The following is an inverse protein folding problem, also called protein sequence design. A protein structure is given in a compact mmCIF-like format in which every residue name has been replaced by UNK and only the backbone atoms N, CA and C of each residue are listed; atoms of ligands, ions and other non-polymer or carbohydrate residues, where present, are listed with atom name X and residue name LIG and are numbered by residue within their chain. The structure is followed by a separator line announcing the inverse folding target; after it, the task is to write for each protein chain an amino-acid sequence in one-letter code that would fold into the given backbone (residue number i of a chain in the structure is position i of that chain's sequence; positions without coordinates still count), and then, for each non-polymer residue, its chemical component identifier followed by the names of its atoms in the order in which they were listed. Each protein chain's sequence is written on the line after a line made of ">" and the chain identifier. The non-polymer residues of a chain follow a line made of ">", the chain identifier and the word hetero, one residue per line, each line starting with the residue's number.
data_IF_592555693618
#
_entry.id   IF_592555693618
#
_cell.length_a   1.000
_cell.length_b   1.000
_cell.length_c   1.000
_cell.angle_alpha   90.00
_cell.angle_beta   90.00
_cell.angle_gamma   90.00
#
_symmetry.space_group_name_H-M   'P 1'
#
loop_
_entity.id
_entity.type
_entity.pdbx_description
1 polymer ?
#
# COMPACT_ATOMS: atom_id res chain seq x y z
N UNK A 1 0.66 -3.38 -2.64
CA UNK A 1 1.43 -2.67 -3.83
C UNK A 1 1.89 -1.38 -2.91
N UNK A 2 2.55 -1.35 -2.09
CA UNK A 2 3.19 -0.13 -1.84
C UNK A 2 4.63 -0.30 -2.91
N UNK A 3 5.29 -1.18 -2.86
CA UNK A 3 6.54 -1.71 -3.57
C UNK A 3 6.24 -0.71 -5.25
N UNK A 4 5.30 -1.30 -6.16
CA UNK A 4 5.04 -0.37 -7.03
C UNK A 4 4.68 0.94 -7.08
N UNK A 5 4.08 1.40 -5.99
CA UNK A 5 3.66 2.95 -5.80
C UNK A 5 4.58 3.33 -5.72
N UNK A 6 6.21 3.12 -5.00
CA UNK A 6 7.23 4.54 -4.56
C UNK A 6 7.63 3.87 -6.27
N UNK A 7 8.56 2.57 -6.50
CA UNK A 7 9.80 2.46 -7.12
C UNK A 7 8.87 2.75 -8.94
N UNK A 8 7.88 1.55 -9.40
CA UNK A 8 7.15 1.87 -10.61
C UNK A 8 7.07 3.79 -10.96
N UNK A 9 7.80 4.26 -11.18
CA UNK A 9 6.99 5.64 -11.49
C UNK A 9 6.83 5.72 -12.80
N UNK A 10 6.91 4.63 -13.45
CA UNK A 10 6.74 4.69 -14.87
C UNK A 10 4.90 4.41 -15.18
N UNK A 11 4.62 3.91 -14.31
CA UNK A 11 3.29 3.41 -14.08
C UNK A 11 3.03 2.42 -14.87
N UNK A 12 3.81 1.79 -15.49
CA UNK A 12 3.43 0.25 -16.63
C UNK A 12 3.42 -0.86 -15.61
N UNK A 13 3.49 -0.95 -14.57
CA UNK A 13 2.76 -2.44 -13.83
C UNK A 13 4.35 -3.36 -14.02
N UNK A 14 5.21 -2.85 -14.59
CA UNK A 14 6.13 -3.75 -14.68
C UNK A 14 7.57 -3.13 -14.68
N UNK A 15 8.63 -3.58 -13.31
CA UNK A 15 9.21 -3.05 -12.67
C UNK A 15 10.89 -3.17 -13.33
N UNK A 16 11.19 -1.88 -14.36
CA UNK A 16 12.47 -2.10 -14.86
C UNK A 16 13.99 -2.06 -13.90
N UNK A 17 15.03 -2.73 -14.53
CA UNK A 17 16.36 -2.57 -14.16
C UNK A 17 16.76 -0.73 -13.15
N UNK A 18 16.36 -0.34 -14.31
CA UNK A 18 16.65 1.17 -13.97
C UNK A 18 15.85 1.66 -12.44
N UNK A 19 14.57 1.56 -12.42
CA UNK A 19 13.88 1.53 -11.37
C UNK A 19 14.02 1.21 -9.93
N UNK A 20 14.47 -0.36 -10.21
CA UNK A 20 15.14 -1.16 -9.61
C UNK A 20 16.39 -0.97 -8.64
N UNK A 21 17.36 -0.43 -9.36
CA UNK A 21 18.64 0.12 -9.31
C UNK A 21 18.59 1.78 -8.68
N UNK A 22 17.73 2.76 -9.16
CA UNK A 22 17.27 4.03 -8.35
C UNK A 22 16.43 3.68 -7.21
N UNK A 23 15.91 3.08 -6.98
CA UNK A 23 15.04 2.93 -6.07
C UNK A 23 16.15 2.05 -4.57
N UNK A 24 15.30 1.53 -3.58
CA UNK A 24 15.91 1.37 -2.61
C UNK A 24 15.34 0.22 -1.83
N UNK A 25 14.72 -0.96 -3.11
CA UNK A 25 13.82 -1.71 -2.09
C UNK A 25 14.96 -3.05 -1.99
N UNK A 26 15.98 -3.00 -2.79
CA UNK A 26 17.25 -3.96 -2.29
C UNK A 26 17.70 -3.24 -0.84
N UNK A 27 18.16 -2.22 -0.20
CA UNK A 27 18.12 -1.95 0.81
C UNK A 27 17.18 -2.01 1.78
N UNK A 28 16.13 -1.93 1.57
CA UNK A 28 14.94 -2.29 2.29
C UNK A 28 15.19 -3.70 2.86
N UNK A 29 14.96 -4.44 1.59
CA UNK A 29 15.13 -6.28 2.00
C UNK A 29 16.50 -6.83 2.38
N UNK A 30 17.69 -5.97 2.65
CA UNK A 30 19.07 -6.47 3.32
C UNK A 30 18.53 -5.66 4.81
N UNK A 31 17.81 -4.54 5.21
CA UNK A 31 17.58 -4.42 6.70
C UNK A 31 16.35 -5.54 7.24
N UNK A 32 15.44 -5.98 6.07
CA UNK A 32 14.48 -7.19 6.62
C UNK A 32 15.67 -8.14 6.86
N UNK A 33 16.21 -8.61 6.60
CA UNK A 33 17.26 -10.04 6.72
C UNK A 33 17.70 -9.40 8.27
N UNK A 34 18.06 -8.35 8.73
CA UNK A 34 18.46 -7.89 9.63
C UNK A 34 17.73 -7.84 10.99
N UNK A 35 16.46 -7.23 10.79
CA UNK A 35 15.15 -6.50 11.72
C UNK A 35 14.62 -7.59 12.29
N UNK A 36 14.46 -8.13 13.42
CA UNK A 36 13.47 -8.95 13.70
C UNK A 36 12.28 -8.74 14.03
N UNK A 37 12.15 -7.17 14.42
CA UNK A 37 11.37 -6.72 14.06
C UNK A 37 10.27 -6.06 12.96
N UNK A 38 9.57 -7.15 12.44
CA UNK A 38 9.32 -6.78 11.05
C UNK A 38 8.50 -4.92 10.83
N UNK A 39 7.83 -4.91 11.86
CA UNK A 39 7.07 -2.80 12.19
C UNK A 39 8.20 -1.65 11.64
N UNK A 40 9.47 -2.31 12.83
CA UNK A 40 10.41 -1.24 12.20
C UNK A 40 11.00 -1.07 11.01
N UNK A 41 10.47 -2.07 10.47
CA UNK A 41 11.15 -1.88 8.31
C UNK A 41 9.34 -1.08 8.12
N UNK A 42 9.89 0.17 8.27
CA UNK A 42 8.32 1.15 7.45
C UNK A 42 8.55 1.44 6.40
N UNK A 43 9.02 1.08 5.64
CA UNK A 43 9.22 0.74 4.28
C UNK A 43 8.89 -0.87 3.45
N UNK A 44 7.66 -0.53 2.73
CA UNK A 44 6.90 -1.28 2.32
C UNK A 44 6.45 -2.74 3.29
N UNK A 45 7.14 -2.86 4.26
CA UNK A 45 7.08 -4.25 4.73
C UNK A 45 6.60 -4.16 6.34
N UNK A 46 6.20 -3.04 7.13
CA UNK A 46 5.71 -2.81 8.19
C UNK A 46 4.12 -3.49 8.09
N UNK A 47 4.07 -4.70 8.91
CA UNK A 47 2.47 -5.13 9.23
C UNK A 47 1.41 -4.29 9.86
N UNK A 48 1.52 -3.49 11.14
CA UNK A 48 1.32 -2.10 11.09
C UNK A 48 0.48 -1.28 9.90
N UNK A 49 1.76 -0.62 9.10
CA UNK A 49 0.63 -0.27 7.87
C UNK A 49 -0.32 -0.82 7.00
N UNK A 50 0.20 -2.28 7.14
CA UNK A 50 -0.77 -3.16 6.17
C UNK A 50 -1.78 -2.80 7.14
N UNK A 51 -1.86 -3.74 7.89
CA UNK A 51 -3.08 -3.86 9.27
C UNK A 51 -3.98 -2.61 9.51
N UNK A 52 -3.15 -0.80 9.08
CA UNK A 52 -4.22 -0.02 9.33
C UNK A 52 -5.16 0.32 8.01
N UNK A 53 -4.57 -0.34 6.66
CA UNK A 53 -5.27 -0.25 5.10
C UNK A 53 -5.74 -1.13 4.98
N UNK A 54 -5.55 -2.67 5.78
CA UNK A 54 -6.90 -3.54 5.57
C UNK A 54 -8.40 -3.31 6.34
N UNK A 55 -7.47 -3.04 7.86
CA UNK A 55 -8.90 -2.61 8.52
C UNK A 55 -9.64 -1.62 7.86
N UNK A 56 -9.53 -0.35 7.31
CA UNK A 56 -10.16 0.45 6.99
C UNK A 56 -10.67 -0.30 5.59
N UNK A 57 -10.35 -1.17 4.80
CA UNK A 57 -10.67 -1.56 3.57
C UNK A 57 -12.00 -2.60 4.07
N UNK A 58 -11.84 -3.19 5.25
CA UNK A 58 -12.66 -4.05 5.84
C UNK A 58 -14.03 -3.48 6.28
N UNK A 59 -13.20 -2.15 6.89
CA UNK A 59 -14.48 -1.21 7.01
C UNK A 59 -15.49 -1.02 6.51
N UNK A 60 -14.78 -0.76 5.39
CA UNK A 60 -15.85 -0.48 3.81
C UNK A 60 -16.60 -1.43 3.32
N UNK A 61 -15.76 -2.25 3.22
CA UNK A 61 -16.45 -3.40 2.34
C UNK A 61 -17.22 -4.76 3.10
N UNK A 62 -18.17 -4.39 3.00
CA UNK A 62 -19.60 -4.66 4.32
C UNK A 62 -20.21 -5.93 3.54
N UNK A 63 -20.07 -6.22 2.23
CA UNK A 63 -20.75 -7.49 1.62
C UNK A 63 -19.81 -8.33 1.69
N UNK A 64 -18.02 -8.14 1.83
CA UNK A 64 -16.54 -8.68 1.45
C UNK A 64 -16.67 -9.51 0.18
N UNK A 65 -17.12 -8.69 -0.76
CA UNK A 65 -16.58 -9.13 -1.73
C UNK A 65 -15.18 -8.97 -2.35
N UNK A 66 -14.57 -8.49 -1.85
CA UNK A 66 -13.16 -7.44 -1.84
C UNK A 66 -12.94 -6.56 -2.67
N UNK A 67 -14.16 -5.66 -3.11
CA UNK A 67 -14.31 -4.72 -4.17
C UNK A 67 -14.62 -3.59 -3.09
N UNK A 68 -14.75 -2.22 -3.80
CA UNK A 68 -15.17 -1.22 -3.09
C UNK A 68 -15.65 -0.23 -3.78
N UNK A 69 -16.99 -0.35 -4.03
CA UNK A 69 -17.95 0.71 -4.53
C UNK A 69 -17.67 2.43 -4.67
N UNK A 70 -18.62 2.70 -5.36
CA UNK A 70 -18.61 4.47 -4.95
C UNK A 70 -19.41 5.07 -3.80
N UNK A 71 -20.27 4.08 -3.67
CA UNK A 71 -21.51 4.10 -2.29
C UNK A 71 -20.57 3.61 -1.12
N UNK A 72 -19.70 3.06 -0.78
CA UNK A 72 -19.07 2.52 -0.09
C UNK A 72 -17.73 3.77 0.17
N UNK A 73 -16.67 4.07 -0.91
CA UNK A 73 -15.60 4.68 -1.21
C UNK A 73 -16.40 6.09 -0.21
N UNK A 74 -17.45 6.41 -0.67
CA UNK A 74 -18.04 7.86 -0.23
C UNK A 74 -18.27 8.07 1.44
N UNK A 75 -18.15 6.99 2.03
CA UNK A 75 -18.30 6.47 3.75
C UNK A 75 -16.89 6.78 4.36
N UNK A 76 -15.90 6.69 3.38
CA UNK A 76 -14.75 7.18 4.10
C UNK A 76 -14.54 8.74 4.26
N UNK A 77 -13.42 8.17 5.46
CA UNK A 77 -13.08 9.76 6.18
C UNK A 77 -14.49 10.46 6.36
N UNK A 78 -15.47 9.86 7.05
CA UNK A 78 -16.82 10.77 7.46
C UNK A 78 -17.13 11.75 6.41
N UNK A 79 -17.60 11.20 4.87
CA UNK A 79 -18.04 12.04 3.75
C UNK A 79 -16.95 12.69 3.26
N UNK A 80 -15.53 12.96 4.06
CA UNK A 80 -14.68 13.81 3.80
C UNK A 80 -14.28 14.18 2.07
N UNK A 81 -15.16 12.58 1.08
CA UNK A 81 -14.38 12.95 -0.38
C UNK A 81 -16.02 13.10 -0.94
N UNK A 82 -16.27 13.85 -2.28
CA UNK A 82 -17.01 14.52 -3.29
C UNK A 82 -16.88 13.50 -4.29
N UNK A 83 -18.55 13.16 -4.39
CA UNK A 83 -18.68 12.69 -5.67
C UNK A 83 -18.00 12.96 -7.23
N UNK A 84 -17.01 14.18 -7.34
CA UNK A 84 -16.17 14.79 -8.31
C UNK A 84 -14.63 13.72 -8.17
N UNK A 85 -14.63 13.04 -9.29
CA UNK A 85 -12.86 12.83 -9.63
C UNK A 85 -12.15 13.30 -10.66
#
# INVERSE_FOLDING_TARGET
>A
YRIFYYINRSGTGCLTLRELKRGNLIAAMQQLDEEDDINKIIRYFSYEHFYVIYCRFWELDGDHDCFIDKDNLIKYGNHALTYRI
#
